data_IF_235651213500
#
_entry.id   IF_235651213500
#
_cell.length_a   1.000
_cell.length_b   1.000
_cell.length_c   1.000
_cell.angle_alpha   90.00
_cell.angle_beta   90.00
_cell.angle_gamma   90.00
#
_symmetry.space_group_name_H-M   'P 1'
#
loop_
_entity.id
_entity.type
_entity.pdbx_description
1 polymer ?
#
# COMPACT_ATOMS: atom_id res chain seq x y z
N UNK A 1 -27.90 1.12 0.58
CA UNK A 1 -27.79 -0.05 1.50
C UNK A 1 -26.27 0.08 1.71
N UNK A 2 -26.29 -1.01 3.03
CA UNK A 2 -24.52 -0.33 3.70
C UNK A 2 -23.56 -1.08 3.23
N UNK A 3 -24.09 -1.80 1.63
CA UNK A 3 -22.54 -1.87 0.88
C UNK A 3 -22.63 -1.50 -0.18
N UNK A 4 -23.00 -0.02 -0.59
CA UNK A 4 -23.18 0.66 -1.37
C UNK A 4 -22.53 1.95 -0.88
N UNK A 5 -22.52 2.20 0.47
CA UNK A 5 -21.65 3.06 1.45
C UNK A 5 -20.60 2.59 2.09
N UNK A 6 -19.83 1.09 1.84
CA UNK A 6 -18.83 0.57 1.73
C UNK A 6 -17.94 0.54 1.02
N UNK A 7 -19.13 0.27 -0.24
CA UNK A 7 -17.73 0.78 -1.56
C UNK A 7 -17.61 2.24 -1.61
N UNK A 8 -18.14 2.86 -1.61
CA UNK A 8 -18.21 4.26 -1.56
C UNK A 8 -16.98 4.90 -0.70
N UNK A 9 -17.23 4.16 0.41
CA UNK A 9 -15.88 4.73 1.65
C UNK A 9 -14.56 4.35 0.96
N UNK A 10 -14.71 3.00 0.33
CA UNK A 10 -13.39 2.61 0.04
C UNK A 10 -12.68 2.91 -1.03
N UNK A 11 -13.27 3.55 -2.27
CA UNK A 11 -12.95 3.74 -3.18
C UNK A 11 -12.40 5.37 -2.82
N UNK A 12 -13.10 6.09 -1.69
CA UNK A 12 -12.61 7.40 -1.27
C UNK A 12 -10.97 7.34 -1.08
N UNK A 13 -11.24 6.28 0.18
CA UNK A 13 -10.21 5.55 0.95
C UNK A 13 -9.17 5.73 -0.05
N UNK A 14 -9.32 5.00 -0.49
CA UNK A 14 -8.26 4.21 -2.26
C UNK A 14 -7.72 5.21 -2.95
N UNK A 15 -8.17 6.75 -2.83
CA UNK A 15 -8.08 7.42 -3.70
C UNK A 15 -8.38 7.66 -4.92
N UNK A 16 -9.58 6.43 -5.35
CA UNK A 16 -10.20 6.54 -6.79
C UNK A 16 -10.93 7.37 -6.93
N UNK A 17 -12.17 7.88 -6.01
CA UNK A 17 -12.95 8.56 -6.19
C UNK A 17 -12.87 9.90 -4.89
N UNK A 18 -13.43 10.98 -5.37
CA UNK A 18 -13.59 12.25 -4.30
C UNK A 18 -14.77 13.12 -4.32
N UNK A 19 -15.28 13.37 -3.35
CA UNK A 19 -16.52 14.52 -3.29
C UNK A 19 -16.38 15.52 -3.50
N UNK A 20 -17.23 16.28 -4.72
CA UNK A 20 -16.96 17.16 -5.39
C UNK A 20 -18.18 17.95 -4.94
N UNK A 21 -18.04 19.40 -4.23
CA UNK A 21 -19.39 19.95 -3.98
C UNK A 21 -20.34 20.48 -5.11
N UNK A 22 -20.97 20.03 -4.81
CA UNK A 22 -22.54 20.22 -6.09
C UNK A 22 -22.52 19.11 -7.09
N UNK A 23 -21.56 18.62 -7.37
CA UNK A 23 -21.45 17.56 -8.64
C UNK A 23 -21.56 16.23 -7.82
N UNK A 24 -21.71 15.81 -6.97
CA UNK A 24 -21.67 14.77 -5.88
C UNK A 24 -19.88 14.27 -6.44
N UNK A 25 -19.87 12.32 -6.15
CA UNK A 25 -18.91 11.86 -6.48
C UNK A 25 -18.23 11.56 -7.91
N UNK A 26 -16.66 12.19 -7.68
CA UNK A 26 -16.34 11.81 -8.93
C UNK A 26 -15.27 11.52 -8.84
N UNK A 27 -14.43 10.48 -9.98
CA UNK A 27 -12.72 9.93 -10.43
C UNK A 27 -12.35 11.12 -10.16
N UNK A 28 -11.26 10.55 -9.64
CA UNK A 28 -9.71 11.34 -9.86
C UNK A 28 -9.01 11.16 -10.72
N UNK A 29 -8.10 11.57 -10.81
CA UNK A 29 -7.04 11.75 -12.11
C UNK A 29 -6.86 9.64 -11.73
N UNK A 30 -6.28 9.21 -10.74
CA UNK A 30 -5.99 7.67 -10.25
C UNK A 30 -7.16 7.20 -11.11
N UNK A 31 -8.50 7.54 -10.60
CA UNK A 31 -10.03 6.47 -10.93
C UNK A 31 -10.12 6.76 -12.21
N UNK A 32 -9.72 7.60 -12.95
CA UNK A 32 -9.85 7.89 -14.59
C UNK A 32 -8.88 6.51 -15.38
N UNK A 33 -7.61 6.41 -14.59
CA UNK A 33 -6.62 5.94 -15.47
C UNK A 33 -7.07 4.69 -15.39
N UNK A 34 -7.44 3.50 -13.72
CA UNK A 34 -7.98 2.88 -13.66
C UNK A 34 -9.36 2.43 -14.27
N UNK A 35 -10.15 3.25 -14.02
CA UNK A 35 -11.61 3.34 -15.08
C UNK A 35 -11.27 2.79 -16.79
N UNK A 36 -9.92 3.30 -17.53
CA UNK A 36 -9.60 3.42 -18.35
C UNK A 36 -8.95 2.22 -19.15
N UNK A 37 -7.96 1.75 -17.89
CA UNK A 37 -6.87 0.45 -18.17
C UNK A 37 -7.29 -0.60 -17.43
N UNK A 38 -7.68 -0.99 -16.34
CA UNK A 38 -7.93 -1.62 -15.43
C UNK A 38 -9.39 -1.71 -14.46
N UNK A 39 -10.80 -1.91 -15.54
CA UNK A 39 -12.05 -1.40 -14.63
C UNK A 39 -12.48 -2.48 -13.80
N UNK A 40 -11.23 -3.65 -14.19
CA UNK A 40 -12.31 -5.09 -12.86
C UNK A 40 -10.72 -4.96 -12.30
N UNK A 41 -9.86 -4.37 -12.27
CA UNK A 41 -8.76 -4.26 -11.06
C UNK A 41 -8.22 -5.74 -11.04
N UNK A 42 -7.97 -5.94 -12.31
CA UNK A 42 -7.21 -8.01 -12.46
C UNK A 42 -5.66 -7.53 -12.12
N UNK A 43 -5.22 -6.43 -12.52
CA UNK A 43 -3.77 -5.76 -12.75
C UNK A 43 -3.07 -5.69 -11.17
N UNK A 44 -1.64 -6.91 -11.08
CA UNK A 44 -1.15 -6.68 -9.71
C UNK A 44 -0.82 -5.62 -9.26
N UNK A 45 -0.30 -4.51 -10.59
CA UNK A 45 -0.33 -3.10 -10.39
C UNK A 45 -1.06 -2.18 -9.70
N UNK A 46 -2.40 -2.40 -10.50
CA UNK A 46 -3.34 -1.71 -9.78
C UNK A 46 -3.63 -1.58 -8.07
N UNK A 47 -3.43 -3.08 -7.97
CA UNK A 47 -3.27 -3.24 -6.55
C UNK A 47 -2.32 -3.16 -5.40
N UNK A 48 -1.21 -2.91 -5.82
CA UNK A 48 -0.17 -2.52 -5.64
C UNK A 48 -0.37 -0.86 -4.86
N UNK A 49 -1.22 0.04 -6.18
CA UNK A 49 -1.18 1.04 -6.02
C UNK A 49 -2.30 1.62 -4.77
N UNK A 50 -3.73 0.78 -5.08
CA UNK A 50 -4.81 0.78 -4.21
C UNK A 50 -3.94 0.38 -2.65
N UNK A 51 -3.01 -0.78 -2.55
CA UNK A 51 -3.05 -0.98 -1.32
C UNK A 51 -2.27 0.25 -1.13
N UNK A 52 -1.41 0.87 -1.65
CA UNK A 52 -0.20 2.13 -1.16
C UNK A 52 -1.68 3.15 -0.95
N UNK A 53 -2.18 3.04 -1.68
CA UNK A 53 -2.87 4.93 -1.07
C UNK A 53 -4.00 3.86 -0.07
N UNK A 54 -4.49 3.39 0.33
CA UNK A 54 -4.98 2.49 1.97
C UNK A 54 -4.55 2.86 3.07
N UNK A 55 -3.55 1.76 2.55
CA UNK A 55 -2.37 1.93 4.32
C UNK A 55 -1.62 3.17 4.25
N UNK A 56 -1.49 4.11 3.00
CA UNK A 56 -0.89 5.47 2.94
C UNK A 56 -1.81 6.30 3.85
N UNK A 57 -3.11 6.31 4.09
CA UNK A 57 -4.44 7.45 4.10
C UNK A 57 -4.68 6.65 6.30
N UNK A 58 -3.98 7.96 6.93
CA UNK A 58 -4.15 7.80 8.09
C UNK A 58 -5.28 8.38 8.61
N UNK A 59 -6.47 9.74 7.77
CA UNK A 59 -7.59 9.94 8.41
C UNK A 59 -8.40 9.11 8.04
N UNK A 60 -8.67 8.18 6.95
CA UNK A 60 -9.74 7.60 6.54
C UNK A 60 -9.65 6.28 6.86
N UNK A 61 -8.38 5.20 7.05
CA UNK A 61 -7.62 4.43 7.56
C UNK A 61 -6.64 4.07 8.32
N UNK A 62 -6.99 4.56 9.61
CA UNK A 62 -5.84 4.94 10.66
C UNK A 62 -5.10 3.15 10.71
N UNK A 63 -6.26 2.54 11.41
CA UNK A 63 -5.77 0.90 11.57
C UNK A 63 -5.05 0.34 10.25
N UNK A 64 -4.97 0.73 9.29
CA UNK A 64 -4.61 0.03 8.41
C UNK A 64 -3.32 0.66 8.04
N UNK A 65 -3.23 2.29 8.23
CA UNK A 65 -2.36 2.89 7.95
C UNK A 65 -1.51 2.43 9.30
N UNK A 66 -1.32 2.29 10.71
CA UNK A 66 -0.67 2.34 11.43
C UNK A 66 -0.21 0.63 11.62
N UNK A 67 -1.03 -0.55 11.38
CA UNK A 67 -0.54 -1.62 11.21
C UNK A 67 0.77 -1.53 10.09
N UNK A 68 0.12 -0.71 8.59
CA UNK A 68 1.69 -0.93 7.81
C UNK A 68 2.96 -0.32 8.53
N UNK A 69 2.62 0.94 9.03
CA UNK A 69 3.84 1.76 8.87
C UNK A 69 4.38 1.97 10.51
N UNK A 70 4.10 1.35 11.48
CA UNK A 70 4.06 1.13 12.85
C UNK A 70 4.04 -0.04 13.56
N UNK A 71 3.20 -1.40 13.18
CA UNK A 71 3.36 -2.46 14.10
C UNK A 71 4.78 -3.10 12.96
N UNK A 72 5.99 -3.06 14.51
CA UNK A 72 6.82 -3.88 13.76
C UNK A 72 6.75 -4.95 14.02
N UNK A 73 6.21 -6.11 13.25
CA UNK A 73 6.10 -7.66 13.87
C UNK A 73 6.85 -8.62 13.24
N UNK A 74 8.28 -8.97 14.24
CA UNK A 74 9.44 -9.56 13.32
C UNK A 74 8.47 -11.36 13.62
N UNK A 75 7.45 -11.20 14.75
CA UNK A 75 6.96 -12.68 15.59
C UNK A 75 5.46 -13.19 14.94
N UNK A 76 5.32 -13.88 14.71
CA UNK A 76 3.99 -14.42 14.44
C UNK A 76 3.18 -13.82 15.92
N UNK A 77 1.66 -13.23 15.43
CA UNK A 77 0.58 -12.57 16.17
C UNK A 77 -0.35 -13.38 15.99
N UNK A 78 -1.22 -13.04 17.05
CA UNK A 78 -2.77 -13.57 17.30
C UNK A 78 -3.22 -12.22 16.55
N UNK A 79 -4.60 -12.17 16.39
CA UNK A 79 -5.67 -11.03 16.10
C UNK A 79 -5.75 -10.63 17.59
N UNK A 80 -5.84 -11.08 18.63
CA UNK A 80 -5.49 -10.30 19.63
C UNK A 80 -4.62 -9.32 20.32
N UNK A 81 -2.91 -10.07 19.87
CA UNK A 81 -2.22 -9.44 19.85
C UNK A 81 -1.89 -8.18 18.78
N UNK A 82 -2.45 -8.23 17.76
CA UNK A 82 -3.29 -7.35 17.11
C UNK A 82 -4.08 -5.87 17.41
N UNK A 83 -4.73 -6.52 17.76
CA UNK A 83 -6.02 -5.37 18.73
C UNK A 83 -5.22 -4.76 20.18
N UNK A 84 -4.47 -5.31 20.79
CA UNK A 84 -3.71 -4.28 21.58
C UNK A 84 -2.88 -3.56 21.24
N UNK A 85 -2.20 -4.11 20.16
CA UNK A 85 -1.02 -3.08 19.71
C UNK A 85 -1.56 -1.96 19.17
N UNK A 86 -2.57 -2.38 17.94
CA UNK A 86 -3.56 -1.21 17.42
C UNK A 86 -3.69 -0.23 18.05
N UNK A 87 -4.68 -0.58 19.22
CA UNK A 87 -5.43 0.15 20.72
C UNK A 87 -4.17 1.21 21.17
N UNK A 88 -3.31 0.86 21.43
CA UNK A 88 -2.42 1.54 22.26
C UNK A 88 -1.48 2.24 21.14
N UNK A 89 -1.41 2.22 19.33
CA UNK A 89 -0.42 3.02 18.64
C UNK A 89 -1.65 3.89 18.68
N UNK A 90 -3.11 3.93 18.26
CA UNK A 90 -4.25 4.68 18.06
C UNK A 90 -4.05 6.01 19.02
N UNK A 91 -4.22 5.86 20.37
CA UNK A 91 -4.03 6.30 22.08
C UNK A 91 -3.14 7.23 21.66
N UNK A 92 -1.89 7.03 21.24
CA UNK A 92 -0.74 7.51 21.00
C UNK A 92 -0.60 8.87 19.99
N UNK A 93 -0.90 7.58 18.74
CA UNK A 93 -1.17 9.44 17.53
C UNK A 93 -1.93 9.83 17.43
N UNK A 94 -3.06 9.93 18.26
CA UNK A 94 -4.70 10.76 17.87
C UNK A 94 -4.61 11.74 18.99
N UNK A 95 -3.95 11.21 20.40
CA UNK A 95 -4.44 11.82 21.47
C UNK A 95 -5.50 11.65 22.32
N UNK A 96 -6.35 10.75 21.56
CA UNK A 96 -7.84 10.25 22.32
C UNK A 96 -7.86 9.57 23.45
N UNK A 97 -8.60 9.95 24.25
CA UNK A 97 -8.35 8.95 25.94
C UNK A 97 -9.54 7.82 25.48
N UNK A 98 -10.00 7.94 24.49
CA UNK A 98 -10.89 6.51 24.39
C UNK A 98 -11.62 6.02 22.80
N UNK A 99 -11.77 4.78 22.34
CA UNK A 99 -11.61 4.44 20.68
C UNK A 99 -12.97 3.32 21.38
N UNK A 100 -13.53 3.12 20.33
CA UNK A 100 -14.37 2.16 19.96
C UNK A 100 -13.89 0.86 19.85
N UNK A 101 -13.67 -0.30 21.08
CA UNK A 101 -13.11 -1.11 20.78
C UNK A 101 -13.71 -2.35 19.51
N UNK A 102 -14.87 -2.48 19.38
CA UNK A 102 -15.91 -3.24 18.45
C UNK A 102 -15.39 -2.97 17.23
N UNK A 103 -15.17 -1.24 16.78
CA UNK A 103 -14.53 -1.00 15.50
C UNK A 103 -13.35 -1.25 15.43
N UNK A 104 -12.81 -1.09 16.05
CA UNK A 104 -11.02 -1.51 16.26
C UNK A 104 -10.86 -3.18 16.05
N UNK A 105 -11.72 -4.31 16.76
CA UNK A 105 -11.92 -5.42 16.38
C UNK A 105 -11.96 -5.78 15.11
N UNK A 106 -13.31 -4.95 14.42
CA UNK A 106 -13.83 -5.14 13.52
C UNK A 106 -12.59 -4.70 11.96
N UNK A 107 -11.96 -3.37 12.32
CA UNK A 107 -10.89 -3.23 11.65
C UNK A 107 -9.67 -4.67 11.38
N UNK A 108 -9.21 -4.47 12.66
CA UNK A 108 -8.34 -5.86 12.70
C UNK A 108 -8.69 -7.22 11.73
N UNK A 109 -9.97 -7.70 11.95
CA UNK A 109 -10.81 -8.96 11.34
C UNK A 109 -10.65 -8.30 9.70
N UNK A 110 -11.07 -6.65 9.51
CA UNK A 110 -10.85 -7.00 7.91
C UNK A 110 -9.89 -6.95 7.21
N UNK A 111 -8.74 -6.45 8.02
CA UNK A 111 -7.02 -6.18 7.46
C UNK A 111 -6.54 -7.57 7.25
N UNK A 112 -6.52 -9.08 8.38
CA UNK A 112 -6.21 -10.28 8.34
C UNK A 112 -7.22 -10.84 7.13
N UNK A 113 -8.33 -10.78 7.00
CA UNK A 113 -8.99 -11.19 6.06
C UNK A 113 -8.61 -10.50 4.23
N UNK A 114 -8.39 -9.82 4.13
CA UNK A 114 -8.08 -8.95 3.52
C UNK A 114 -6.82 -9.40 2.71
N UNK A 115 -5.76 -9.39 3.66
CA UNK A 115 -4.65 -9.89 3.10
C UNK A 115 -3.80 -11.21 3.34
N UNK A 116 -4.59 -11.98 4.34
CA UNK A 116 -4.48 -13.18 4.18
C UNK A 116 -4.82 -14.61 4.10
N UNK A 117 -4.33 -15.27 3.37
CA UNK A 117 -5.11 -16.36 2.29
C UNK A 117 -6.22 -17.39 3.61
N UNK A 118 -7.26 -17.51 2.70
CA UNK A 118 -8.38 -18.24 3.47
C UNK A 118 -7.87 -19.72 4.28
N UNK A 119 -7.78 -20.24 5.18
CA UNK A 119 -7.54 -21.49 5.30
C UNK A 119 -8.28 -22.50 4.47
N UNK A 120 -8.03 -24.05 4.13
CA UNK A 120 -8.39 -25.24 2.94
C UNK A 120 -9.64 -25.61 3.45
N UNK A 121 -10.28 -25.17 4.44
CA UNK A 121 -11.63 -25.59 5.19
C UNK A 121 -12.54 -25.25 5.07
N UNK A 122 -12.70 -24.22 3.77
CA UNK A 122 -13.72 -24.09 3.37
C UNK A 122 -14.41 -25.21 2.36
N UNK A 123 -15.91 -25.91 2.56
CA UNK A 123 -16.04 -27.07 1.87
C UNK A 123 -17.07 -26.47 0.75
N UNK A 124 -17.50 -25.00 0.80
CA UNK A 124 -18.19 -24.09 -0.66
C UNK A 124 -17.36 -23.60 -1.16
N UNK A 125 -17.30 -23.87 -2.48
CA UNK A 125 -15.96 -22.62 -3.61
C UNK A 125 -17.00 -21.61 -3.63
N UNK A 126 -18.11 -21.79 -3.38
CA UNK A 126 -19.05 -20.24 -3.44
C UNK A 126 -18.68 -19.64 -2.40
N UNK A 127 -18.06 -19.88 -0.93
CA UNK A 127 -17.98 -19.13 -0.06
C UNK A 127 -16.70 -18.38 0.14
N UNK A 128 -15.88 -18.86 -0.76
CA UNK A 128 -14.33 -18.21 -1.54
C UNK A 128 -14.90 -17.04 -1.93
N UNK A 129 -15.07 -16.05 -0.61
CA UNK A 129 -14.80 -14.58 -1.23
C UNK A 129 -13.26 -14.24 -0.95
N UNK A 130 -12.50 -14.51 -1.94
CA UNK A 130 -10.60 -13.85 -2.02
C UNK A 130 -11.12 -12.80 -2.14
N UNK A 131 -10.30 -12.16 -1.39
CA UNK A 131 -9.79 -10.66 -1.27
C UNK A 131 -8.67 -10.56 -2.40
N UNK A 132 -8.76 -9.81 -3.47
CA UNK A 132 -7.67 -9.37 -4.29
C UNK A 132 -6.26 -9.66 -3.54
N UNK A 133 -5.84 -8.41 -2.21
CA UNK A 133 -5.27 -7.98 -1.50
C UNK A 133 -4.51 -9.10 -1.13
N UNK A 134 -4.81 -10.11 -1.24
CA UNK A 134 -4.33 -11.71 -0.80
C UNK A 134 -3.04 -11.99 -1.46
N UNK A 135 -2.91 -11.56 -2.77
CA UNK A 135 -1.87 -11.96 -4.31
C UNK A 135 -1.15 -11.17 -3.73
N UNK A 136 -1.41 -10.08 -3.25
CA UNK A 136 0.00 -9.12 -2.57
C UNK A 136 1.36 -9.95 -1.43
N UNK A 137 0.52 -11.16 -0.57
CA UNK A 137 1.51 -11.73 -0.28
C UNK A 137 2.00 -10.89 0.99
N UNK A 138 1.61 -10.05 1.50
CA UNK A 138 1.81 -9.11 2.77
C UNK A 138 1.48 -10.10 4.10
N UNK A 139 0.65 -10.70 3.83
CA UNK A 139 0.30 -11.85 5.08
C UNK A 139 0.28 -13.00 5.19
N UNK A 140 0.72 -14.02 5.67
CA UNK A 140 0.62 -15.51 5.71
C UNK A 140 -0.24 -16.05 6.94
N UNK A 141 -0.88 -17.19 7.01
CA UNK A 141 -1.21 -17.59 7.93
C UNK A 141 0.04 -18.50 8.56
N UNK A 142 0.13 -18.60 9.86
CA UNK A 142 0.99 -19.50 10.33
C UNK A 142 -0.21 -20.59 11.38
N UNK A 143 0.45 -21.52 11.86
CA UNK A 143 -0.28 -22.37 12.68
C UNK A 143 -1.43 -21.95 13.33
N UNK A 144 -2.31 -22.24 14.12
CA UNK A 144 -3.81 -21.89 14.56
C UNK A 144 -4.07 -20.52 15.18
N UNK A 145 -4.35 -19.98 14.07
CA UNK A 145 -4.81 -18.29 14.52
C UNK A 145 -3.63 -17.44 14.17
N UNK A 146 -2.60 -18.11 14.13
CA UNK A 146 -1.68 -16.75 13.62
C UNK A 146 -1.25 -16.29 12.90
N UNK A 147 -0.89 -14.55 12.42
CA UNK A 147 -0.53 -14.51 11.64
C UNK A 147 0.96 -13.96 11.29
N UNK A 148 1.46 -13.94 9.61
CA UNK A 148 3.07 -13.26 10.20
C UNK A 148 3.04 -11.77 8.98
N UNK A 149 3.74 -11.35 9.26
CA UNK A 149 3.81 -9.88 8.28
C UNK A 149 4.85 -10.81 7.00
N UNK A 150 4.46 -10.75 6.14
CA UNK A 150 5.46 -11.85 4.88
C UNK A 150 6.04 -10.32 3.88
N UNK A 151 6.99 -10.73 3.67
CA UNK A 151 7.70 -9.59 2.25
C UNK A 151 7.53 -10.15 1.29
N UNK A 152 6.88 -9.21 0.77
CA UNK A 152 6.00 -9.66 -1.19
C UNK A 152 7.36 -10.49 -2.13
N UNK A 153 6.91 -11.05 -2.49
CA UNK A 153 7.51 -11.85 -4.00
C UNK A 153 8.21 -10.58 -5.17
N UNK A 154 9.46 -10.56 -5.05
CA UNK A 154 10.30 -9.44 -6.05
C UNK A 154 9.40 -9.42 -7.13
N UNK A 155 9.19 -10.69 -7.89
CA UNK A 155 8.43 -10.62 -9.02
C UNK A 155 7.02 -9.75 -9.09
N UNK A 156 6.23 -10.12 -8.10
CA UNK A 156 5.24 -9.71 -8.34
C UNK A 156 5.13 -8.41 -8.00
N UNK A 157 5.76 -7.42 -7.91
CA UNK A 157 5.98 -5.93 -7.20
C UNK A 157 6.86 -5.38 -8.15
N UNK A 158 6.07 -4.44 -9.31
CA UNK A 158 6.56 -3.69 -10.41
C UNK A 158 7.53 -2.80 -9.20
N UNK A 159 9.11 -2.34 -9.94
CA UNK A 159 9.08 -1.25 -9.53
C UNK A 159 9.03 0.05 -9.73
N UNK A 160 7.95 0.36 -10.46
CA UNK A 160 7.09 1.60 -10.93
C UNK A 160 6.39 1.93 -9.28
N UNK A 161 5.81 0.69 -8.62
CA UNK A 161 4.93 1.04 -7.22
C UNK A 161 6.03 2.13 -6.72
N UNK A 162 7.20 1.25 -5.80
CA UNK A 162 8.00 1.89 -5.73
C UNK A 162 8.96 3.56 -5.96
N UNK A 163 8.63 3.87 -7.04
CA UNK A 163 8.96 5.20 -7.89
C UNK A 163 7.43 5.86 -7.91
N UNK A 164 6.47 5.16 -8.01
CA UNK A 164 5.22 5.93 -7.75
C UNK A 164 5.38 6.76 -6.02
N UNK A 165 5.67 5.46 -5.05
CA UNK A 165 5.45 6.24 -3.58
C UNK A 165 6.71 7.65 -3.28
N UNK A 166 7.96 7.23 -3.97
CA UNK A 166 8.76 8.31 -3.79
C UNK A 166 8.77 9.25 -4.65
N UNK A 167 8.07 9.43 -5.75
CA UNK A 167 7.66 10.82 -6.54
C UNK A 167 6.43 11.53 -5.74
N UNK A 168 5.62 10.68 -4.54
CA UNK A 168 4.57 11.58 -4.17
C UNK A 168 5.32 12.63 -2.64
N UNK A 169 6.93 11.81 -2.61
CA UNK A 169 7.27 12.44 -1.20
C UNK A 169 8.59 12.68 -1.19
N UNK A 170 9.09 13.58 -2.88
CA UNK A 170 10.26 13.94 -2.43
C UNK A 170 10.32 15.11 -1.78
N UNK A 171 11.79 15.65 -1.60
CA UNK A 171 11.76 16.72 -1.00
C UNK A 171 11.65 18.01 -1.81
N UNK A 172 11.90 19.05 -1.14
CA UNK A 172 11.35 20.19 -1.98
C UNK A 172 12.96 20.57 -3.32
N UNK A 173 13.78 20.11 -2.90
CA UNK A 173 14.92 20.12 -4.10
C UNK A 173 15.07 19.10 -4.63
N UNK A 174 13.69 18.12 -4.76
CA UNK A 174 13.65 16.76 -5.64
C UNK A 174 14.50 15.59 -5.40
N UNK A 175 14.88 15.43 -4.19
CA UNK A 175 15.57 14.58 -4.08
C UNK A 175 14.84 13.63 -2.23
N UNK A 176 15.46 12.42 -2.23
CA UNK A 176 14.82 11.58 -1.18
C UNK A 176 16.36 11.05 -1.12
N UNK A 177 16.21 10.86 0.88
CA UNK A 177 17.33 10.22 0.97
C UNK A 177 16.68 8.43 1.36
N UNK A 178 17.76 7.32 1.04
CA UNK A 178 17.47 6.18 0.66
C UNK A 178 16.89 5.47 2.32
N UNK A 179 17.35 6.05 3.26
CA UNK A 179 17.19 5.71 4.23
C UNK A 179 15.95 6.25 4.91
N UNK A 180 15.27 7.17 4.61
CA UNK A 180 13.73 7.57 4.16
C UNK A 180 12.66 6.77 3.28
N UNK A 181 13.33 6.33 2.54
CA UNK A 181 12.45 5.50 1.44
C UNK A 181 12.62 3.73 1.66
N UNK A 182 13.46 3.50 2.53
CA UNK A 182 12.90 2.05 3.39
C UNK A 182 12.45 2.46 5.27
N UNK A 183 12.55 3.68 5.56
CA UNK A 183 12.32 3.52 7.17
C UNK A 183 11.40 4.55 7.55
N UNK A 184 10.98 5.60 6.44
CA UNK A 184 9.99 6.61 6.48
C UNK A 184 8.66 6.14 6.80
N UNK A 185 7.79 7.07 7.39
CA UNK A 185 6.72 7.06 7.62
C UNK A 185 5.65 7.30 6.06
N UNK A 186 5.09 6.42 5.53
CA UNK A 186 4.50 5.92 4.17
C UNK A 186 4.88 5.88 3.07
N UNK A 187 6.43 5.27 3.17
CA UNK A 187 7.46 4.88 2.50
C UNK A 187 7.53 3.85 1.77
N UNK A 188 7.90 3.04 1.12
CA UNK A 188 7.45 1.72 0.08
C UNK A 188 9.15 0.56 1.16
N UNK A 189 9.91 1.00 2.02
CA UNK A 189 10.00 -0.09 2.64
C UNK A 189 9.00 -0.51 3.73
N UNK A 190 8.19 0.74 4.27
CA UNK A 190 7.14 -0.05 5.11
C UNK A 190 5.79 -0.21 4.85
N UNK A 191 5.25 0.73 4.12
CA UNK A 191 3.97 0.55 3.29
C UNK A 191 4.05 -1.23 2.79
N UNK A 192 4.98 -1.70 2.00
CA UNK A 192 5.34 -2.89 1.13
C UNK A 192 5.69 -3.58 1.74
N UNK A 193 6.40 -3.51 3.54
CA UNK A 193 6.93 -4.53 4.01
C UNK A 193 8.15 -4.73 3.45
N UNK A 194 8.92 -4.09 2.76
CA UNK A 194 10.49 -4.19 2.15
C UNK A 194 11.49 -4.00 3.33
N UNK A 195 12.88 -4.88 3.18
CA UNK A 195 13.98 -4.48 3.90
C UNK A 195 14.52 -3.54 3.10
N UNK A 196 15.86 -3.07 3.67
CA UNK A 196 16.67 -2.28 2.86
C UNK A 196 17.49 -3.02 1.60
N UNK A 197 17.63 -4.30 1.76
CA UNK A 197 18.04 -4.76 0.68
C UNK A 197 17.18 -4.89 -0.37
N UNK A 198 16.03 -5.46 -0.33
CA UNK A 198 14.92 -5.55 -1.26
C UNK A 198 14.87 -4.16 -1.86
N UNK A 199 15.14 -2.94 -0.81
CA UNK A 199 14.53 -1.59 -1.33
C UNK A 199 16.03 -1.25 -2.12
N UNK A 200 17.14 -1.79 -2.04
CA UNK A 200 17.94 -1.43 -2.98
C UNK A 200 17.66 -1.82 -4.04
N UNK A 201 17.63 -2.91 -4.46
CA UNK A 201 17.14 -4.40 -5.48
C UNK A 201 16.20 -3.22 -6.10
N UNK A 202 15.41 -3.04 -6.09
CA UNK A 202 14.45 -1.99 -6.73
C UNK A 202 14.63 -0.77 -7.06
N UNK A 203 15.89 -0.34 -6.05
CA UNK A 203 16.32 1.40 -6.57
C UNK A 203 17.43 1.27 -7.81
N UNK A 204 18.44 0.06 -7.82
CA UNK A 204 19.48 -0.25 -8.57
C UNK A 204 18.49 -0.86 -10.12
N UNK A 205 17.78 -1.65 -10.19
CA UNK A 205 16.58 -1.74 -11.05
C UNK A 205 15.90 -0.32 -12.20
N UNK A 206 15.33 0.35 -11.45
CA UNK A 206 15.10 1.97 -11.24
C UNK A 206 16.31 2.55 -12.25
N UNK A 207 17.30 2.65 -11.84
CA UNK A 207 18.08 3.24 -12.16
C UNK A 207 18.82 2.85 -13.11
N UNK A 208 18.90 1.73 -13.71
CA UNK A 208 19.13 0.62 -14.80
C UNK A 208 18.31 1.34 -15.94
N UNK A 209 16.96 1.56 -15.63
CA UNK A 209 15.92 2.08 -16.90
C UNK A 209 15.89 3.32 -16.75
N UNK A 210 16.74 3.83 -15.98
CA UNK A 210 16.96 5.36 -16.45
C UNK A 210 15.50 6.37 -15.69
N UNK A 211 15.19 5.90 -14.72
CA UNK A 211 14.51 6.29 -14.08
C UNK A 211 14.25 7.44 -12.53
N UNK A 212 15.76 6.88 -12.30
CA UNK A 212 16.24 7.72 -10.93
C UNK A 212 17.93 7.60 -11.25
N UNK A 213 18.33 8.46 -10.73
CA UNK A 213 20.23 8.35 -10.13
C UNK A 213 20.15 8.21 -8.98
N UNK A 214 20.95 7.38 -8.65
CA UNK A 214 21.09 7.03 -6.81
C UNK A 214 22.62 7.15 -7.05
N UNK A 215 22.85 8.53 -5.97
CA UNK A 215 24.26 8.50 -5.33
C UNK A 215 24.29 8.23 -4.00
N UNK A 216 25.28 7.26 -4.25
CA UNK A 216 26.02 6.36 -2.96
C UNK A 216 27.49 7.22 -2.22
N UNK A 217 28.32 8.00 -2.91
CA UNK A 217 29.13 8.71 -2.94
C UNK A 217 29.25 9.32 -1.58
N UNK A 218 30.31 9.32 -0.74
CA UNK A 218 30.71 9.70 0.43
C UNK A 218 29.84 9.82 1.69
N UNK A 219 29.10 8.32 1.42
CA UNK A 219 27.56 8.03 2.68
C UNK A 219 27.29 8.96 2.56
N UNK A 220 26.33 9.75 1.24
CA UNK A 220 25.28 10.45 0.95
C UNK A 220 24.61 9.15 0.22
N UNK A 221 23.76 8.70 0.51
CA UNK A 221 22.91 7.88 -0.24
C UNK A 221 21.55 8.38 -0.30
N UNK A 222 21.42 9.03 -1.36
CA UNK A 222 20.36 10.04 -1.85
C UNK A 222 20.03 9.41 -3.63
N UNK A 223 18.26 9.44 -3.55
CA UNK A 223 17.92 8.91 -4.87
C UNK A 223 17.44 10.86 -5.62
N UNK A 224 17.46 10.71 -6.45
CA UNK A 224 16.84 11.87 -7.56
C UNK A 224 16.30 10.88 -8.81
N UNK A 225 14.99 11.57 -8.55
CA UNK A 225 14.15 10.97 -10.25
C UNK A 225 14.96 11.56 -11.31
N UNK A 226 14.61 11.09 -12.48
CA UNK A 226 15.82 11.72 -13.69
C UNK A 226 14.85 12.68 -14.10
N UNK A 227 15.58 14.54 -14.69
CA UNK A 227 14.83 15.20 -14.65
C UNK A 227 14.38 15.46 -15.99
N UNK A 228 15.24 14.55 -17.11
CA UNK A 228 15.02 14.32 -18.48
C UNK A 228 13.45 13.63 -18.83
N UNK A 229 13.29 12.92 -17.99
CA UNK A 229 11.65 12.67 -17.70
C UNK A 229 10.46 13.02 -17.28
N UNK A 230 10.74 14.05 -16.36
CA UNK A 230 9.86 15.27 -15.57
C UNK A 230 8.60 14.76 -15.23
N UNK A 231 8.57 12.79 -15.32
CA UNK A 231 7.56 12.53 -14.55
C UNK A 231 6.61 12.44 -13.22
N UNK A 232 5.49 13.12 -13.26
CA UNK A 232 4.34 12.60 -12.11
C UNK A 232 4.17 11.62 -11.91
N UNK A 233 3.81 11.06 -10.60
CA UNK A 233 3.04 9.87 -10.24
C UNK A 233 1.93 9.64 -10.89
N UNK A 234 0.77 10.32 -11.74
CA UNK A 234 -0.15 10.32 -12.73
C UNK A 234 0.66 9.74 -14.14
N UNK A 235 1.42 10.51 -14.77
CA UNK A 235 2.33 10.41 -15.62
C UNK A 235 2.69 8.29 -15.42
N UNK A 236 3.31 8.17 -14.51
CA UNK A 236 3.75 6.93 -14.31
C UNK A 236 2.56 5.77 -14.31
N UNK A 237 1.48 5.79 -13.50
CA UNK A 237 0.15 5.52 -14.13
C UNK A 237 0.05 5.11 -15.65
N UNK A 238 0.21 6.10 -16.74
CA UNK A 238 -0.40 5.88 -18.12
C UNK A 238 0.45 5.42 -18.21
N UNK A 239 2.19 5.82 -18.24
CA UNK A 239 3.18 4.71 -18.76
C UNK A 239 3.05 3.42 -18.57
N UNK A 240 2.85 3.10 -17.39
CA UNK A 240 2.86 1.53 -17.06
C UNK A 240 1.83 0.82 -17.59
N UNK A 241 0.19 1.25 -18.03
CA UNK A 241 -0.09 0.89 -18.65
C UNK A 241 -0.07 0.78 -20.34
N UNK A 242 0.13 1.75 -20.54
CA UNK A 242 0.73 1.89 -22.09
C UNK A 242 1.86 1.02 -22.49
N UNK A 243 2.38 0.65 -21.73
CA UNK A 243 4.14 -0.05 -22.36
C UNK A 243 3.08 -1.41 -22.43
N UNK A 244 2.41 -2.09 -21.87
CA UNK A 244 1.30 -3.13 -21.97
C UNK A 244 0.83 -3.17 -23.48
N UNK A 245 0.88 -2.08 -23.74
CA UNK A 245 -0.06 -2.38 -24.95
C UNK A 245 1.00 -2.44 -26.73
N UNK A 246 1.90 -2.16 -26.30
CA UNK A 246 2.80 -1.97 -26.76
C UNK A 246 3.82 -3.14 -27.67
N UNK A 247 3.63 -4.22 -26.86
CA UNK A 247 4.31 -5.44 -26.81
C UNK A 247 3.11 -6.54 -27.04
#
# INVERSE_FOLDING_TARGET
TNMAKSIRYWMKTAGVTMDVPQKGVQLTELGKIIAQYDPYIEDMFTLWILHCKIAGNFEQATTWNLFFNKMDLTSAFTREDMFKMERDLILDETGEEEISERSLRDDCTAILSMYSEKGSQIDDPEDKKISPFEELGLLSRATKGKFVKSRPMMNKLDPLVILFLILEKLNADGSMQIDYATDGYNMPGKLLNLNRIMVNDFLDDLQTKKFIIVNRTAGLDIIYPDKSKDLTPVDLLTMYYERGITS
#
